data_IF_104452078124
#
_entry.id   IF_104452078124
#
_cell.length_a   1.000
_cell.length_b   1.000
_cell.length_c   1.000
_cell.angle_alpha   90.00
_cell.angle_beta   90.00
_cell.angle_gamma   90.00
#
_symmetry.space_group_name_H-M   'P 1'
#
loop_
_entity.id
_entity.type
_entity.pdbx_description
1 polymer ?
#
# COMPACT_ATOMS: atom_id res chain seq x y z
N UNK A 1 1.76 16.67 -5.54
CA UNK A 1 0.92 16.25 -7.11
C UNK A 1 0.32 15.10 -7.28
N UNK A 2 1.29 14.05 -7.36
CA UNK A 2 0.89 12.58 -7.89
C UNK A 2 0.60 11.59 -7.26
N UNK A 3 0.43 11.98 -5.78
CA UNK A 3 -1.01 11.08 -5.00
C UNK A 3 -2.05 12.16 -5.13
N UNK A 4 -2.68 13.26 -5.64
CA UNK A 4 -3.64 12.98 -5.81
C UNK A 4 -3.92 12.47 -7.12
N UNK A 5 -3.66 12.44 -7.87
CA UNK A 5 -3.61 11.68 -9.10
C UNK A 5 -4.77 10.30 -8.81
N UNK A 6 -3.68 9.47 -7.72
CA UNK A 6 -4.33 8.29 -7.80
C UNK A 6 -5.85 8.14 -7.17
N UNK A 7 -5.85 9.11 -6.02
CA UNK A 7 -7.04 8.88 -5.27
C UNK A 7 -8.36 9.69 -6.22
N UNK A 8 -8.27 10.34 -7.11
CA UNK A 8 -9.27 10.66 -8.37
C UNK A 8 -9.39 9.81 -9.43
N UNK A 9 -7.98 8.87 -9.56
CA UNK A 9 -8.48 7.41 -10.09
C UNK A 9 -9.60 6.67 -9.39
N UNK A 10 -9.38 6.21 -8.47
CA UNK A 10 -9.97 5.47 -7.38
C UNK A 10 -11.30 6.23 -7.51
N UNK A 11 -11.70 7.09 -7.65
CA UNK A 11 -13.20 7.71 -7.92
C UNK A 11 -13.66 7.20 -8.97
N UNK A 12 -13.14 7.28 -9.76
CA UNK A 12 -13.47 7.22 -11.23
C UNK A 12 -13.78 5.47 -11.78
N UNK A 13 -13.08 4.72 -11.32
CA UNK A 13 -12.76 3.34 -11.20
C UNK A 13 -13.67 2.60 -10.48
N UNK A 14 -15.16 2.94 -10.08
CA UNK A 14 -15.77 2.57 -9.32
C UNK A 14 -16.06 0.50 -9.97
N UNK A 15 -15.49 -0.53 -9.38
CA UNK A 15 -16.12 -1.87 -9.27
C UNK A 15 -14.78 -2.58 -10.43
N UNK A 16 -14.01 -2.08 -10.10
CA UNK A 16 -12.74 -2.80 -10.86
C UNK A 16 -11.55 -3.22 -9.90
N UNK A 17 -11.07 -4.17 -10.09
CA UNK A 17 -9.41 -4.35 -8.83
C UNK A 17 -8.21 -3.33 -9.74
N UNK A 18 -7.88 -3.50 -8.81
CA UNK A 18 -6.68 -2.44 -9.40
C UNK A 18 -5.36 -3.15 -8.61
N UNK A 19 -4.55 -3.03 -9.24
CA UNK A 19 -3.02 -3.10 -8.97
C UNK A 19 -2.38 -1.57 -8.80
N UNK A 20 -1.88 -1.65 -7.31
CA UNK A 20 -0.80 -0.21 -7.57
C UNK A 20 0.64 -0.37 -6.74
N UNK A 21 1.23 0.01 -7.48
CA UNK A 21 3.09 0.10 -6.93
C UNK A 21 3.50 1.73 -6.73
N UNK A 22 3.88 1.80 -5.16
CA UNK A 22 4.19 3.10 -4.14
C UNK A 22 5.42 2.73 -3.56
N UNK A 23 6.03 3.61 -3.99
CA UNK A 23 7.91 3.86 -3.22
C UNK A 23 6.97 4.33 -1.42
N UNK A 24 6.14 4.84 -1.30
CA UNK A 24 5.42 5.21 0.09
C UNK A 24 4.27 4.14 0.22
N UNK A 25 4.85 2.85 0.82
CA UNK A 25 3.66 2.10 1.39
C UNK A 25 2.92 2.54 2.01
N UNK A 26 3.58 3.06 3.14
CA UNK A 26 2.14 3.50 4.62
C UNK A 26 0.98 4.16 3.57
N UNK A 27 1.83 4.86 2.53
CA UNK A 27 0.07 6.05 1.96
C UNK A 27 -0.56 4.66 0.94
N UNK A 28 0.16 4.02 0.97
CA UNK A 28 -0.07 2.57 -0.05
C UNK A 28 -1.60 1.94 0.29
N UNK A 29 -0.91 1.65 1.77
CA UNK A 29 -1.84 0.52 2.25
C UNK A 29 -3.00 0.91 2.77
N UNK A 30 -3.07 2.68 3.35
CA UNK A 30 -4.38 3.26 3.81
C UNK A 30 -5.33 3.27 2.95
N UNK A 31 -5.39 2.73 1.97
CA UNK A 31 -6.18 2.54 0.62
C UNK A 31 -6.29 1.04 0.43
N UNK A 32 -5.83 0.12 0.78
CA UNK A 32 -5.57 -1.17 -0.45
C UNK A 32 -6.19 -2.16 0.46
N UNK A 33 -7.26 -2.75 -0.30
CA UNK A 33 -7.88 -4.18 0.61
C UNK A 33 -6.80 -4.70 1.35
N UNK A 34 -6.01 -5.40 -0.04
CA UNK A 34 -4.46 -6.10 0.13
C UNK A 34 -3.39 -5.41 -0.03
N UNK A 35 -2.23 -5.81 0.58
CA UNK A 35 -0.73 -5.62 0.52
C UNK A 35 0.34 -6.17 0.47
N UNK A 36 1.24 -5.89 -0.32
CA UNK A 36 2.15 -6.96 -0.36
C UNK A 36 3.58 -6.07 0.11
N UNK A 37 4.11 -5.81 0.67
CA UNK A 37 5.82 -5.40 1.12
C UNK A 37 6.89 -6.92 0.60
N UNK A 38 7.70 -5.81 -0.65
CA UNK A 38 8.78 -6.29 -1.45
C UNK A 38 10.21 -5.73 -0.59
N UNK A 39 11.06 -6.42 -0.56
CA UNK A 39 12.14 -6.51 -0.12
C UNK A 39 13.18 -7.02 -0.81
N UNK A 40 14.41 -6.33 -1.44
CA UNK A 40 15.38 -7.38 -2.43
C UNK A 40 14.70 -8.28 -3.54
N UNK A 41 13.39 -7.79 -4.08
CA UNK A 41 12.36 -8.24 -5.25
C UNK A 41 11.36 -9.92 -4.98
N UNK A 42 12.12 -10.25 -2.81
CA UNK A 42 11.01 -10.81 -2.87
C UNK A 42 9.85 -10.67 -1.83
N UNK A 43 8.79 -11.16 -1.54
CA UNK A 43 7.89 -10.76 -0.62
C UNK A 43 8.20 -10.74 1.25
N UNK A 44 8.35 -9.61 1.26
CA UNK A 44 8.63 -9.93 2.85
C UNK A 44 7.72 -10.21 3.66
N UNK A 45 6.13 -9.45 3.45
CA UNK A 45 4.86 -9.54 4.12
C UNK A 45 3.46 -9.42 3.43
N UNK A 46 2.74 -9.91 3.26
CA UNK A 46 1.08 -9.64 2.77
C UNK A 46 0.20 -9.70 3.46
N UNK A 47 -0.72 -9.06 3.08
CA UNK A 47 -1.74 -9.61 4.60
C UNK A 47 -2.97 -8.13 3.85
N UNK A 48 -3.82 -7.98 4.77
CA UNK A 48 -4.63 -7.14 4.75
C UNK A 48 -4.22 -5.49 4.92
N UNK A 49 -4.73 -4.31 4.01
CA UNK A 49 -3.99 -3.35 4.36
C UNK A 49 -3.71 -2.57 5.55
N UNK A 50 -5.06 -2.73 6.29
CA UNK A 50 -5.49 -2.25 7.71
C UNK A 50 -4.61 -3.02 8.39
N UNK A 51 -4.25 -4.64 8.21
CA UNK A 51 -3.17 -5.20 9.05
C UNK A 51 -1.99 -5.15 9.07
N UNK A 52 -1.56 -4.54 7.80
CA UNK A 52 -0.02 -4.26 7.36
C UNK A 52 0.39 -2.68 8.06
N UNK A 53 -0.41 -1.81 8.08
CA UNK A 53 -0.35 -1.01 8.58
C UNK A 53 -0.66 -0.85 10.24
N UNK A 54 -0.68 -1.74 11.05
CA UNK A 54 -0.72 -1.40 12.42
C UNK A 54 0.27 -3.00 12.95
N UNK A 55 0.85 -3.43 11.79
CA UNK A 55 2.37 -4.55 11.91
C UNK A 55 3.53 -3.46 12.30
N UNK A 56 3.87 -3.81 13.83
CA UNK A 56 4.89 -3.13 14.13
C UNK A 56 6.84 -3.23 13.12
N UNK A 57 6.54 -4.35 12.94
CA UNK A 57 7.62 -4.89 11.88
C UNK A 57 7.67 -4.05 10.46
N UNK A 58 6.48 -3.91 10.45
CA UNK A 58 6.00 -3.21 8.89
C UNK A 58 6.43 -1.61 9.17
N UNK A 59 5.82 -1.05 9.78
CA UNK A 59 6.06 0.00 10.37
C UNK A 59 7.73 0.80 10.47
N UNK A 60 8.70 -0.13 11.71
CA UNK A 60 10.05 0.33 12.05
C UNK A 60 10.80 -0.09 10.22
N UNK A 61 10.41 -1.34 9.49
CA UNK A 61 11.17 -1.51 8.39
C UNK A 61 11.06 -0.48 7.26
N UNK A 62 9.71 -0.10 7.01
CA UNK A 62 9.25 0.38 5.17
C UNK A 62 8.37 2.02 5.71
N UNK A 63 7.43 2.17 7.00
CA UNK A 63 6.42 3.36 7.26
C UNK A 63 7.56 4.71 7.99
N UNK A 64 8.93 4.83 8.28
CA UNK A 64 9.54 5.68 8.67
C UNK A 64 9.93 5.29 9.81
N UNK A 65 9.39 4.44 11.06
CA UNK A 65 9.99 4.32 12.25
C UNK A 65 9.48 5.73 12.92
#
# INVERSE_FOLDING_TARGET
MVFKISLEIFKIIKKKTIILVKQNAKKGLQFADIGYVLVSGQTAIAGGGDELLQNPDVGRLFLGG
#
